data_IF_303258030052
#
_entry.id   IF_303258030052
#
_cell.length_a   1.000
_cell.length_b   1.000
_cell.length_c   1.000
_cell.angle_alpha   90.00
_cell.angle_beta   90.00
_cell.angle_gamma   90.00
#
_symmetry.space_group_name_H-M   'P 1'
#
loop_
_entity.id
_entity.type
_entity.pdbx_description
1 polymer ?
#
# COMPACT_ATOMS: atom_id res chain seq x y z
N UNK A 1 -2.17 -28.74 -1.39
CA UNK A 1 -2.51 -27.79 -2.81
C UNK A 1 -3.40 -26.55 -2.40
N UNK A 2 -2.62 -25.93 -3.36
CA UNK A 2 -2.66 -24.34 -2.84
C UNK A 2 -4.63 -24.28 -2.46
N UNK A 3 -5.07 -23.86 -1.28
CA UNK A 3 -6.58 -23.61 -1.10
C UNK A 3 -7.40 -22.93 -1.54
N UNK A 4 -8.52 -23.56 -2.23
CA UNK A 4 -9.02 -22.94 -3.12
C UNK A 4 -10.11 -22.29 -2.74
N UNK A 5 -10.14 -20.88 -2.69
CA UNK A 5 -10.91 -19.83 -2.16
C UNK A 5 -12.54 -19.70 -2.78
N UNK A 6 -12.56 -19.91 -4.71
CA UNK A 6 -13.63 -19.81 -5.29
C UNK A 6 -14.53 -20.94 -4.82
N UNK A 7 -14.79 -22.17 -3.89
CA UNK A 7 -15.41 -23.21 -3.79
C UNK A 7 -16.16 -22.69 -2.35
N UNK A 8 -15.91 -21.58 -1.46
CA UNK A 8 -16.43 -21.29 -0.77
C UNK A 8 -18.12 -20.97 -0.75
N UNK A 9 -18.98 -21.19 0.13
CA UNK A 9 -20.22 -20.84 0.26
C UNK A 9 -19.85 -18.90 0.26
N UNK A 10 -20.82 -17.85 -0.38
CA UNK A 10 -21.17 -16.69 0.21
C UNK A 10 -21.04 -16.38 1.84
N UNK A 11 -22.00 -17.41 2.38
CA UNK A 11 -21.99 -17.07 3.68
C UNK A 11 -21.03 -17.90 4.37
N UNK A 12 -20.32 -19.01 3.76
CA UNK A 12 -18.69 -19.28 4.60
C UNK A 12 -18.15 -18.28 4.27
N UNK A 13 -17.69 -17.88 3.41
CA UNK A 13 -17.06 -16.83 3.10
C UNK A 13 -17.00 -14.99 4.29
N UNK A 14 -18.51 -14.87 4.58
CA UNK A 14 -18.69 -13.49 4.93
C UNK A 14 -18.27 -13.76 6.24
N UNK A 15 -18.50 -15.30 7.13
CA UNK A 15 -18.16 -16.10 8.53
C UNK A 15 -16.63 -16.12 8.31
N UNK A 16 -15.60 -16.04 7.43
CA UNK A 16 -14.75 -16.32 7.94
C UNK A 16 -13.76 -15.00 8.32
N UNK A 17 -14.37 -14.16 7.39
CA UNK A 17 -13.80 -13.05 6.97
C UNK A 17 -13.42 -12.01 8.28
N UNK A 18 -15.38 -12.29 9.02
CA UNK A 18 -15.45 -11.46 10.11
C UNK A 18 -15.05 -11.87 11.19
N UNK A 19 -14.47 -13.76 11.40
CA UNK A 19 -13.29 -14.04 12.36
C UNK A 19 -12.44 -13.32 12.26
N UNK A 20 -11.97 -13.87 10.94
CA UNK A 20 -10.17 -12.62 10.60
C UNK A 20 -10.52 -11.09 10.80
N UNK A 21 -11.06 -10.24 11.12
CA UNK A 21 -11.06 -9.32 11.15
C UNK A 21 -10.82 -8.72 12.59
N UNK A 22 -10.75 -9.70 13.80
CA UNK A 22 -10.58 -9.68 15.17
C UNK A 22 -9.68 -9.86 15.28
N UNK A 23 -8.54 -10.63 14.35
CA UNK A 23 -7.22 -10.67 14.60
C UNK A 23 -6.12 -10.19 13.75
N UNK A 24 -4.53 -10.07 14.22
CA UNK A 24 -3.84 -9.62 13.22
C UNK A 24 -2.99 -10.87 12.70
N UNK A 25 -2.84 -10.69 11.27
CA UNK A 25 -2.37 -11.69 10.60
C UNK A 25 -1.01 -12.09 10.88
N UNK A 26 -0.09 -11.15 11.89
CA UNK A 26 1.11 -11.85 12.83
C UNK A 26 0.47 -13.17 13.60
N UNK A 27 -0.54 -12.29 14.11
CA UNK A 27 -1.00 -13.33 15.58
C UNK A 27 -1.24 -14.54 15.12
N UNK A 28 -2.39 -14.75 14.06
CA UNK A 28 -2.90 -16.16 13.31
C UNK A 28 -1.78 -16.91 12.25
N UNK A 29 -1.08 -15.94 12.28
CA UNK A 29 0.04 -16.90 11.30
C UNK A 29 1.17 -17.65 12.45
N UNK A 30 1.33 -16.80 13.42
CA UNK A 30 1.75 -17.61 15.33
C UNK A 30 1.25 -18.79 15.37
N UNK A 31 -0.73 -18.66 15.34
CA UNK A 31 -1.03 -19.49 16.05
C UNK A 31 -1.06 -21.05 14.70
N UNK A 32 -1.19 -20.62 13.49
CA UNK A 32 -1.10 -21.59 12.55
C UNK A 32 0.13 -22.01 12.62
N UNK A 33 1.24 -21.60 12.81
CA UNK A 33 2.83 -22.22 13.24
C UNK A 33 2.62 -23.62 14.51
N UNK A 34 1.88 -22.49 15.14
CA UNK A 34 2.09 -23.58 16.76
C UNK A 34 1.11 -24.20 16.24
N UNK A 35 -0.16 -24.17 16.08
CA UNK A 35 -1.01 -25.85 15.84
C UNK A 35 -0.45 -26.76 14.75
N UNK A 36 -0.01 -26.55 13.59
CA UNK A 36 0.68 -27.06 12.90
C UNK A 36 1.95 -28.10 13.42
N UNK A 37 2.90 -27.36 14.37
CA UNK A 37 3.71 -28.27 15.15
C UNK A 37 3.32 -29.23 16.09
N UNK A 38 1.91 -28.52 16.53
CA UNK A 38 1.95 -29.77 17.92
C UNK A 38 0.99 -30.89 16.89
N UNK A 39 0.22 -30.79 15.37
CA UNK A 39 -0.17 -31.49 15.38
C UNK A 39 0.89 -32.23 14.13
N UNK A 40 2.16 -32.48 14.05
CA UNK A 40 3.26 -33.25 13.83
C UNK A 40 3.67 -33.78 14.67
N UNK A 41 3.30 -33.52 15.97
CA UNK A 41 3.71 -34.84 16.86
C UNK A 41 2.34 -35.12 17.98
N UNK A 42 1.06 -35.17 17.33
CA UNK A 42 0.28 -35.34 18.30
C UNK A 42 -1.07 -35.44 17.30
N UNK A 43 -1.23 -35.34 15.99
CA UNK A 43 -2.50 -35.32 15.41
C UNK A 43 -2.45 -36.50 14.43
N UNK A 44 -1.95 -37.45 14.84
CA UNK A 44 -2.45 -39.10 14.66
C UNK A 44 -3.13 -39.31 15.29
N UNK A 45 -3.54 -38.65 16.50
CA UNK A 45 -4.41 -39.32 17.71
C UNK A 45 -5.80 -38.62 17.43
N UNK A 46 -5.79 -37.06 16.68
CA UNK A 46 -6.93 -36.06 16.53
C UNK A 46 -7.83 -36.92 15.72
N UNK A 47 -7.87 -37.48 14.69
CA UNK A 47 -8.67 -38.34 13.53
C UNK A 47 -9.80 -38.56 14.29
N UNK A 48 -9.93 -39.13 15.23
CA UNK A 48 -10.96 -39.61 15.81
C UNK A 48 -11.79 -38.94 16.66
N UNK A 49 -11.06 -37.52 16.43
CA UNK A 49 -12.16 -36.66 17.32
C UNK A 49 -11.99 -35.28 16.46
N UNK A 50 -12.58 -35.57 15.68
CA UNK A 50 -12.50 -34.22 14.36
C UNK A 50 -11.95 -33.64 14.08
N UNK A 51 -10.74 -33.85 13.97
CA UNK A 51 -9.27 -32.74 13.62
C UNK A 51 -8.25 -33.88 12.04
N UNK A 52 -8.56 -34.11 11.22
CA UNK A 52 -7.81 -35.07 10.23
C UNK A 52 -6.92 -34.15 9.28
N UNK A 53 -6.03 -34.97 8.50
CA UNK A 53 -5.10 -34.78 7.84
C UNK A 53 -5.10 -33.87 6.99
N UNK A 54 -6.69 -33.66 6.16
CA UNK A 54 -7.28 -32.84 5.47
C UNK A 54 -6.98 -31.28 6.68
N UNK A 55 -7.48 -30.89 7.20
CA UNK A 55 -7.73 -30.45 8.09
C UNK A 55 -6.57 -29.39 8.13
N UNK A 56 -5.19 -30.38 8.60
CA UNK A 56 -4.27 -29.55 8.72
C UNK A 56 -3.42 -29.48 7.82
N UNK A 57 -3.69 -29.97 6.17
CA UNK A 57 -3.49 -29.82 5.12
C UNK A 57 -3.81 -28.22 4.44
N UNK A 58 -5.22 -27.69 5.05
CA UNK A 58 -5.71 -27.30 4.74
C UNK A 58 -5.33 -25.69 5.78
N UNK A 59 -5.18 -25.95 6.72
CA UNK A 59 -4.32 -25.17 7.62
C UNK A 59 -2.90 -24.27 7.13
N UNK A 60 -1.87 -25.41 6.26
CA UNK A 60 -0.80 -25.29 5.83
C UNK A 60 -1.04 -24.34 4.64
N UNK A 61 -2.07 -25.12 3.49
CA UNK A 61 -1.73 -24.15 2.37
C UNK A 61 -2.72 -22.64 2.66
N UNK A 62 -3.88 -22.46 4.28
CA UNK A 62 -4.66 -21.11 4.53
C UNK A 62 -2.80 -19.89 5.01
N UNK A 63 -1.77 -20.78 5.71
CA UNK A 63 -0.80 -19.76 6.53
C UNK A 63 -0.04 -19.39 5.27
N UNK A 64 0.20 -20.42 3.95
CA UNK A 64 0.83 -20.22 3.29
C UNK A 64 0.67 -19.37 2.23
N UNK A 65 -0.83 -19.25 2.00
CA UNK A 65 -1.85 -18.27 1.35
C UNK A 65 -1.52 -16.59 1.79
N UNK A 66 -1.25 -16.87 3.74
CA UNK A 66 -1.45 -15.69 3.96
C UNK A 66 -0.11 -14.99 3.92
N UNK A 67 1.17 -15.61 3.90
CA UNK A 67 2.13 -15.04 3.72
C UNK A 67 2.70 -14.79 2.56
N UNK A 68 2.23 -15.45 1.39
CA UNK A 68 2.36 -15.11 -0.20
C UNK A 68 1.46 -13.27 -0.28
N UNK A 69 -0.21 -13.27 0.25
CA UNK A 69 -1.05 -12.37 0.41
C UNK A 69 0.04 -11.23 1.56
N UNK A 70 0.48 -11.44 2.60
CA UNK A 70 1.13 -10.35 2.87
C UNK A 70 2.04 -9.90 2.38
N UNK A 71 2.87 -10.61 1.20
CA UNK A 71 4.27 -9.74 0.79
C UNK A 71 3.62 -9.08 -0.36
N UNK A 72 2.26 -9.40 -0.84
CA UNK A 72 1.81 -8.98 -1.73
C UNK A 72 1.44 -7.18 -1.56
N UNK A 73 1.00 -7.09 -0.37
CA UNK A 73 0.24 -6.05 0.27
C UNK A 73 1.81 -4.92 0.68
N UNK A 74 2.73 -5.41 1.14
CA UNK A 74 3.74 -4.53 1.66
C UNK A 74 4.66 -4.32 0.04
N UNK A 75 4.66 -5.17 -0.51
CA UNK A 75 5.36 -5.01 -2.15
C UNK A 75 4.14 -3.78 -3.07
N UNK A 76 3.02 -4.11 -2.95
CA UNK A 76 2.46 -2.34 -3.04
C UNK A 76 2.23 -1.62 -1.99
N UNK A 77 2.22 -1.47 -0.99
CA UNK A 77 2.42 -0.55 -0.25
C UNK A 77 3.38 0.39 -0.14
N UNK A 78 4.55 -0.06 -0.79
CA UNK A 78 6.07 0.05 -0.90
C UNK A 78 5.82 1.13 -2.42
N UNK A 79 5.21 0.56 -3.45
CA UNK A 79 5.04 1.04 -4.95
C UNK A 79 4.64 2.41 -4.81
N UNK A 80 3.13 2.34 -3.73
CA UNK A 80 2.11 3.36 -3.68
C UNK A 80 3.28 4.56 -3.02
N UNK A 81 4.24 4.28 -2.04
CA UNK A 81 5.34 5.19 -1.87
C UNK A 81 6.11 6.03 -3.01
N UNK A 82 6.97 4.96 -3.60
CA UNK A 82 7.20 5.55 -4.67
C UNK A 82 6.76 6.09 -5.48
N UNK A 83 5.69 5.98 -6.07
CA UNK A 83 4.37 6.39 -7.10
C UNK A 83 3.76 7.84 -6.51
N UNK A 84 3.88 7.98 -5.16
CA UNK A 84 3.50 9.09 -4.49
C UNK A 84 4.54 10.14 -4.36
N UNK A 85 5.98 9.84 -4.04
CA UNK A 85 7.24 10.67 -3.80
C UNK A 85 7.52 11.08 -5.72
N UNK A 86 7.46 10.47 -6.74
CA UNK A 86 7.45 10.81 -8.26
C UNK A 86 6.66 11.24 -8.64
N UNK A 87 4.97 11.50 -8.27
CA UNK A 87 4.40 12.21 -8.57
C UNK A 87 4.16 13.85 -8.09
N UNK A 88 4.92 13.92 -6.46
CA UNK A 88 5.16 15.09 -6.19
C UNK A 88 6.72 15.74 -6.55
N UNK A 89 7.66 14.63 -6.93
CA UNK A 89 8.63 14.99 -7.74
C UNK A 89 8.20 15.71 -9.44
N UNK A 90 7.45 14.84 -9.79
CA UNK A 90 7.21 15.61 -11.27
C UNK A 90 6.48 16.95 -10.97
N UNK A 91 5.27 17.23 -10.19
CA UNK A 91 4.57 18.50 -10.08
C UNK A 91 5.60 19.38 -9.60
N UNK A 92 6.81 19.36 -8.75
CA UNK A 92 7.60 20.08 -8.30
C UNK A 92 8.68 20.71 -9.60
N UNK A 93 9.11 19.61 -10.70
CA UNK A 93 10.25 19.90 -11.97
C UNK A 93 9.20 20.48 -12.68
N UNK A 94 7.91 19.92 -13.02
CA UNK A 94 7.32 20.42 -13.64
C UNK A 94 6.58 21.96 -13.79
N UNK A 95 6.93 22.42 -12.37
CA UNK A 95 6.34 23.91 -11.70
C UNK A 95 7.87 24.79 -12.27
N UNK A 96 9.33 24.19 -11.72
CA UNK A 96 10.49 24.70 -11.98
C UNK A 96 10.39 24.62 -13.42
N UNK A 97 10.58 23.98 -14.34
CA UNK A 97 10.21 24.22 -15.91
C UNK A 97 9.22 24.95 -16.30
N UNK A 98 8.16 25.07 -15.75
CA UNK A 98 6.94 26.06 -16.50
C UNK A 98 7.37 27.81 -15.78
N UNK A 99 8.53 28.27 -14.55
CA UNK A 99 8.87 29.24 -14.16
C UNK A 99 10.30 29.77 -14.92
N UNK A 100 10.85 28.66 -15.55
CA UNK A 100 12.31 28.79 -16.42
C UNK A 100 11.75 29.00 -18.03
N UNK A 101 10.61 28.06 -18.66
CA UNK A 101 10.55 28.70 -19.75
C UNK A 101 9.84 30.00 -19.84
N UNK A 102 8.56 30.20 -19.01
CA UNK A 102 8.17 31.90 -18.61
C UNK A 102 9.62 32.96 -18.62
N UNK A 103 10.41 32.95 -18.09
CA UNK A 103 11.74 33.47 -18.36
C UNK A 103 11.98 33.94 -19.29
N UNK A 104 12.49 32.61 -20.32
CA UNK A 104 13.42 32.48 -21.44
C UNK A 104 12.15 33.35 -22.37
N UNK A 105 10.78 32.84 -22.64
CA UNK A 105 9.57 33.97 -22.96
C UNK A 105 9.70 35.22 -22.86
N UNK A 106 10.33 35.24 -21.53
CA UNK A 106 10.26 37.30 -21.17
C UNK A 106 11.34 37.58 -21.89
N UNK A 107 12.52 37.02 -21.88
CA UNK A 107 13.40 37.61 -22.40
C UNK A 107 13.67 37.59 -23.80
N UNK A 108 12.66 36.63 -24.85
CA UNK A 108 12.79 36.95 -26.25
C UNK A 108 11.66 37.74 -26.39
N UNK A 109 10.41 37.31 -25.23
CA UNK A 109 9.43 39.30 -26.04
C UNK A 109 10.41 40.52 -26.28
N UNK A 110 11.33 40.60 -25.04
CA UNK A 110 12.21 41.90 -25.13
C UNK A 110 12.64 42.18 -26.64
N UNK A 111 13.35 41.09 -27.17
CA UNK A 111 14.31 41.25 -28.15
C UNK A 111 13.37 41.54 -29.09
N UNK A 112 12.30 40.96 -29.53
CA UNK A 112 11.27 40.70 -30.57
C UNK A 112 10.49 42.29 -30.16
N UNK A 113 10.58 42.75 -29.46
CA UNK A 113 9.67 44.18 -29.05
C UNK A 113 11.31 45.34 -29.85
N UNK A 114 12.32 45.07 -29.00
CA UNK A 114 13.51 45.91 -29.92
C UNK A 114 13.67 45.71 -31.07
N UNK A 115 13.25 44.81 -31.84
CA UNK A 115 13.06 44.09 -33.59
C UNK A 115 12.22 44.93 -34.04
N UNK A 116 10.70 45.10 -33.65
CA UNK A 116 9.65 45.57 -33.96
C UNK A 116 8.77 44.75 -34.62
N UNK A 117 8.83 43.68 -33.69
CA UNK A 117 8.03 42.51 -34.06
C UNK A 117 6.37 42.45 -32.97
N UNK A 118 5.84 43.65 -33.06
CA UNK A 118 5.05 43.40 -32.19
C UNK A 118 4.08 42.07 -32.20
N UNK A 119 3.59 41.81 -33.18
CA UNK A 119 2.63 41.00 -33.33
C UNK A 119 2.97 39.51 -32.14
N UNK A 120 4.51 38.92 -32.55
CA UNK A 120 4.48 38.05 -31.75
C UNK A 120 5.02 38.19 -30.31
N UNK A 121 5.34 39.43 -29.79
CA UNK A 121 5.08 39.98 -28.52
C UNK A 121 3.41 39.63 -27.99
N UNK A 122 2.78 40.30 -28.50
CA UNK A 122 1.46 40.24 -28.22
C UNK A 122 0.86 38.70 -27.82
N UNK A 123 1.08 37.85 -28.85
CA UNK A 123 0.60 36.50 -28.77
C UNK A 123 1.94 35.93 -27.63
N UNK A 124 2.68 36.24 -27.23
CA UNK A 124 3.59 35.86 -25.44
C UNK A 124 3.27 36.52 -24.78
N UNK A 125 2.16 37.53 -24.61
CA UNK A 125 1.86 38.19 -23.30
C UNK A 125 0.76 37.35 -23.27
N UNK A 126 -0.01 37.21 -24.12
CA UNK A 126 -1.68 36.54 -24.13
C UNK A 126 -1.11 35.27 -23.59
N UNK A 127 -0.22 34.33 -23.95
CA UNK A 127 -0.10 32.84 -23.27
C UNK A 127 0.56 32.99 -21.94
N UNK A 128 1.52 34.11 -21.48
CA UNK A 128 1.61 34.50 -20.39
C UNK A 128 0.94 34.52 -19.26
N UNK A 129 -0.17 35.60 -19.29
CA UNK A 129 -1.20 36.23 -18.64
C UNK A 129 -2.30 35.05 -18.71
N UNK A 130 -2.79 34.08 -19.62
CA UNK A 130 -3.32 33.05 -19.74
C UNK A 130 -3.09 31.74 -18.77
N UNK A 131 -2.14 31.58 -18.84
CA UNK A 131 -0.95 30.66 -18.06
C UNK A 131 -0.16 31.20 -16.82
N UNK A 132 -0.96 32.71 -16.51
CA UNK A 132 -0.09 32.84 -15.45
C UNK A 132 0.15 32.37 -13.84
N UNK A 133 -0.82 31.31 -13.86
CA UNK A 133 -0.83 30.85 -12.41
C UNK A 133 -0.31 29.28 -12.93
N UNK A 134 -0.01 28.28 -11.85
CA UNK A 134 0.41 26.90 -12.50
C UNK A 134 -0.63 26.19 -12.39
N UNK A 135 -1.33 25.46 -13.06
CA UNK A 135 -1.93 24.55 -12.39
C UNK A 135 -2.01 23.54 -11.37
N UNK A 136 -2.84 23.38 -10.21
CA UNK A 136 -2.56 22.55 -9.33
C UNK A 136 -2.39 20.93 -9.32
N UNK A 137 -3.28 20.32 -10.74
CA UNK A 137 -2.77 18.79 -11.21
C UNK A 137 -2.21 18.42 -12.28
N UNK A 138 -1.51 17.45 -12.35
CA UNK A 138 -0.59 16.59 -13.15
C UNK A 138 -0.76 17.52 -14.29
N UNK A 139 -2.28 17.08 -14.94
CA UNK A 139 -2.88 17.19 -16.45
C UNK A 139 -2.76 18.26 -16.75
N UNK A 140 -2.83 19.25 -15.74
CA UNK A 140 -3.64 20.98 -16.02
C UNK A 140 -2.01 21.22 -16.53
N UNK A 141 -1.49 20.90 -15.33
CA UNK A 141 0.60 21.77 -15.73
C UNK A 141 1.15 20.82 -16.99
N UNK A 142 0.72 19.66 -17.30
CA UNK A 142 1.55 19.45 -18.71
C UNK A 142 0.78 19.93 -20.22
N UNK A 143 -0.52 20.19 -19.51
CA UNK A 143 -0.94 21.21 -20.93
C UNK A 143 -0.03 22.11 -20.79
N UNK A 144 -0.26 23.16 -20.03
CA UNK A 144 0.61 24.34 -19.64
C UNK A 144 1.86 24.36 -20.46
N UNK A 145 3.01 23.22 -20.05
CA UNK A 145 3.93 22.96 -19.93
C UNK A 145 4.45 23.05 -22.01
N UNK A 146 2.91 22.03 -22.11
CA UNK A 146 2.55 21.64 -24.00
C UNK A 146 2.53 22.99 -24.68
N UNK A 147 1.78 24.16 -23.98
CA UNK A 147 1.72 25.18 -24.56
C UNK A 147 2.88 26.50 -24.48
N UNK A 148 3.53 26.07 -23.58
CA UNK A 148 5.14 27.21 -23.65
C UNK A 148 6.38 26.49 -24.52
N UNK A 149 5.90 25.30 -24.85
CA UNK A 149 6.50 24.26 -25.66
C UNK A 149 6.28 24.64 -26.89
N UNK A 150 5.49 24.46 -27.70
CA UNK A 150 4.71 25.18 -28.86
C UNK A 150 5.10 26.23 -29.15
N UNK A 151 5.25 27.46 -28.23
CA UNK A 151 5.06 28.92 -28.04
C UNK A 151 6.76 29.20 -28.61
N UNK A 152 7.43 28.37 -27.77
CA UNK A 152 9.06 28.13 -28.18
C UNK A 152 9.03 27.47 -29.00
N UNK A 153 8.88 27.46 -30.34
CA UNK A 153 9.00 26.36 -31.14
C UNK A 153 8.60 27.52 -32.30
N UNK A 154 7.53 28.39 -32.56
CA UNK A 154 7.91 29.26 -33.36
C UNK A 154 8.89 30.25 -33.85
N UNK A 155 9.28 29.91 -34.87
CA UNK A 155 10.88 30.34 -35.68
C UNK A 155 11.23 31.63 -35.02
N UNK A 156 10.62 32.84 -35.41
CA UNK A 156 10.35 34.03 -34.79
C UNK A 156 11.02 34.28 -32.66
N UNK A 157 10.42 32.93 -32.32
CA UNK A 157 10.74 32.88 -30.81
C UNK A 157 11.86 32.35 -30.78
N UNK A 158 11.51 31.00 -31.26
CA UNK A 158 12.98 30.28 -31.20
C UNK A 158 14.29 31.10 -31.97
N UNK A 159 14.40 31.63 -32.79
CA UNK A 159 15.69 32.95 -32.90
C UNK A 159 15.65 33.37 -31.79
N UNK A 160 14.98 34.26 -31.69
CA UNK A 160 15.11 35.15 -30.18
C UNK A 160 15.38 34.65 -28.66
N UNK A 161 14.76 33.50 -28.45
CA UNK A 161 15.12 32.36 -27.66
C UNK A 161 16.76 31.86 -27.55
N UNK A 162 16.99 31.34 -28.88
CA UNK A 162 18.32 30.34 -28.95
C UNK A 162 19.87 30.55 -28.14
N UNK A 163 20.19 31.68 -28.30
CA UNK A 163 21.19 32.41 -26.96
C UNK A 163 20.96 32.45 -25.43
N UNK A 164 19.54 31.94 -25.12
CA UNK A 164 18.68 32.21 -23.67
C UNK A 164 18.57 31.34 -23.47
N UNK A 165 18.97 29.49 -24.04
CA UNK A 165 18.20 28.55 -23.40
C UNK A 165 17.08 27.89 -23.59
N UNK A 166 16.39 28.90 -24.99
CA UNK A 166 15.34 28.27 -25.85
C UNK A 166 15.44 26.79 -26.03
N UNK A 167 16.08 26.33 -27.39
CA UNK A 167 16.53 25.01 -27.14
C UNK A 167 16.86 23.65 -25.63
N UNK A 168 17.24 24.26 -24.78
CA UNK A 168 16.79 23.41 -23.65
C UNK A 168 15.53 23.06 -23.11
N UNK A 169 15.15 24.58 -22.81
CA UNK A 169 13.50 24.95 -22.49
C UNK A 169 12.80 23.85 -23.16
N UNK A 170 12.46 23.92 -24.10
CA UNK A 170 11.98 23.11 -25.55
C UNK A 170 11.83 21.16 -24.86
N UNK A 171 13.18 21.28 -24.39
CA UNK A 171 13.74 19.61 -24.30
C UNK A 171 13.05 19.16 -23.52
N UNK A 172 13.53 20.32 -21.91
CA UNK A 172 12.91 20.36 -20.89
C UNK A 172 11.71 20.46 -20.40
N UNK A 173 10.59 20.96 -21.19
CA UNK A 173 9.09 21.18 -21.54
C UNK A 173 8.54 20.03 -21.98
N UNK A 174 9.55 19.43 -22.69
CA UNK A 174 8.90 17.91 -23.32
C UNK A 174 8.95 17.17 -22.30
N UNK A 175 10.05 16.63 -21.66
CA UNK A 175 10.19 15.85 -21.20
C UNK A 175 9.16 15.76 -19.61
N UNK A 176 9.44 16.58 -18.93
CA UNK A 176 8.41 17.17 -17.98
C UNK A 176 7.27 16.97 -17.77
N UNK A 177 6.59 17.55 -19.52
CA UNK A 177 5.29 17.28 -19.74
C UNK A 177 5.12 15.68 -19.75
N UNK A 178 5.83 14.83 -20.53
CA UNK A 178 5.54 13.65 -20.50
C UNK A 178 5.35 12.68 -18.88
N UNK A 179 6.65 13.31 -17.79
CA UNK A 179 6.63 12.78 -16.77
C UNK A 179 5.48 13.21 -16.02
N UNK A 180 4.91 13.99 -16.05
CA UNK A 180 3.45 14.61 -15.22
C UNK A 180 2.48 13.58 -15.59
N UNK A 181 2.12 13.23 -17.05
CA UNK A 181 1.15 12.10 -17.55
C UNK A 181 1.32 10.84 -17.28
N UNK A 182 2.65 10.44 -17.29
CA UNK A 182 3.34 9.29 -16.45
C UNK A 182 2.69 9.03 -15.13
N UNK A 183 2.70 9.82 -14.48
CA UNK A 183 3.11 10.17 -12.91
C UNK A 183 1.28 10.14 -12.80
N UNK A 184 -0.05 10.75 -13.81
CA UNK A 184 -1.03 11.18 -13.47
C UNK A 184 -1.97 9.73 -13.79
N UNK A 185 -1.39 9.13 -14.87
CA UNK A 185 -1.41 7.38 -15.15
C UNK A 185 -1.34 6.72 -13.96
N UNK A 186 -0.47 6.50 -13.45
CA UNK A 186 -0.01 5.60 -12.14
C UNK A 186 -0.54 5.85 -11.00
N UNK A 187 -1.11 6.80 -11.21
CA UNK A 187 -2.30 7.68 -9.88
C UNK A 187 -3.68 7.04 -10.00
N UNK A 188 -3.98 6.36 -11.41
CA UNK A 188 -5.59 6.20 -11.52
C UNK A 188 -5.53 4.72 -11.44
N UNK A 189 -4.45 4.06 -11.01
CA UNK A 189 -5.17 2.43 -10.15
C UNK A 189 -5.75 2.92 -9.43
N UNK A 190 -7.27 2.03 -9.04
CA UNK A 190 -7.70 2.07 -7.94
C UNK A 190 -6.79 1.87 -6.40
N UNK A 191 -6.68 2.86 -5.78
CA UNK A 191 -6.39 2.90 -4.31
C UNK A 191 -6.75 1.64 -3.69
N UNK A 192 -5.71 0.40 -2.99
CA UNK A 192 -5.77 -0.92 -2.19
C UNK A 192 -6.73 -1.44 -2.30
N UNK A 193 -7.30 -2.39 -2.97
CA UNK A 193 -8.28 -3.21 -3.40
C UNK A 193 -8.85 -3.64 -1.78
N UNK A 194 -10.04 -3.64 -1.86
CA UNK A 194 -11.34 -3.70 -0.80
C UNK A 194 -10.58 -5.61 -0.41
N UNK A 195 -10.39 -6.08 -1.90
CA UNK A 195 -10.53 -7.34 -2.49
C UNK A 195 -9.02 -7.94 -1.33
N UNK A 196 -8.06 -6.90 -1.42
CA UNK A 196 -6.84 -7.87 -1.04
C UNK A 196 -6.79 -7.78 0.46
N UNK A 197 -7.45 -6.56 1.12
CA UNK A 197 -7.85 -6.95 2.72
C UNK A 197 -9.07 -8.01 2.64
N UNK A 198 -9.70 -8.05 2.15
CA UNK A 198 -11.02 -9.22 2.45
C UNK A 198 -9.86 -10.63 2.23
N UNK A 199 -9.34 -10.66 1.35
CA UNK A 199 -8.54 -11.89 1.10
C UNK A 199 -7.60 -11.97 2.53
N UNK A 200 -6.97 -11.35 2.95
CA UNK A 200 -5.99 -11.07 4.34
C UNK A 200 -7.07 -11.58 5.28
N UNK A 201 -8.66 -11.21 5.39
CA UNK A 201 -9.40 -11.54 6.89
C UNK A 201 -9.86 -12.72 6.70
N UNK A 202 -10.08 -13.44 5.25
CA UNK A 202 -10.90 -14.46 4.65
C UNK A 202 -9.54 -15.32 5.18
N UNK A 203 -8.05 -15.15 5.19
CA UNK A 203 -7.38 -16.27 5.66
C UNK A 203 -6.91 -16.93 6.86
N UNK A 204 -7.15 -15.03 7.32
CA UNK A 204 -7.31 -14.78 8.72
C UNK A 204 -8.38 -15.67 9.86
N UNK A 205 -9.54 -15.76 8.91
CA UNK A 205 -10.52 -15.98 9.70
C UNK A 205 -10.56 -17.65 9.32
N UNK A 206 -10.35 -18.76 8.39
CA UNK A 206 -9.84 -19.96 8.22
C UNK A 206 -8.72 -21.03 8.92
N UNK A 207 -7.89 -19.28 9.19
CA UNK A 207 -6.78 -20.26 10.09
C UNK A 207 -7.15 -20.54 12.07
N UNK A 208 -8.35 -19.04 11.84
CA UNK A 208 -8.94 -19.09 13.53
C UNK A 208 -9.86 -19.93 13.80
N UNK A 209 -10.25 -20.29 12.62
CA UNK A 209 -11.25 -21.88 12.87
C UNK A 209 -10.95 -22.90 12.48
N UNK A 210 -9.79 -23.01 11.61
CA UNK A 210 -9.01 -24.85 11.95
C UNK A 210 -8.50 -24.68 13.38
N UNK A 211 -8.00 -23.81 13.96
CA UNK A 211 -7.28 -23.58 15.26
C UNK A 211 -7.82 -23.86 16.23
N UNK A 212 -9.17 -23.49 16.33
CA UNK A 212 -10.10 -23.53 17.29
C UNK A 212 -10.65 -24.85 17.00
N UNK A 213 -11.08 -25.75 15.82
CA UNK A 213 -10.99 -27.18 15.58
C UNK A 213 -9.75 -28.04 15.93
N UNK A 214 -8.68 -27.38 15.96
CA UNK A 214 -7.89 -28.54 16.48
C UNK A 214 -7.78 -28.39 18.14
N UNK A 215 -7.88 -27.48 18.31
CA UNK A 215 -7.81 -27.40 20.17
C UNK A 215 -9.21 -28.01 20.93
N UNK A 216 -10.32 -28.07 19.99
CA UNK A 216 -11.18 -28.81 20.72
C UNK A 216 -10.97 -30.06 20.63
N UNK A 217 -10.29 -30.72 19.50
CA UNK A 217 -10.35 -32.49 18.97
C UNK A 217 -9.44 -32.59 20.12
N UNK A 218 -8.22 -31.86 20.27
CA UNK A 218 -7.15 -32.00 21.30
C UNK A 218 -7.40 -31.88 22.49
N UNK A 219 -8.48 -31.02 22.94
CA UNK A 219 -9.23 -30.89 25.07
C UNK A 219 -10.06 -32.69 24.83
N UNK A 220 -10.83 -33.08 23.90
CA UNK A 220 -11.23 -34.32 23.90
C UNK A 220 -10.48 -35.23 23.92
N UNK A 221 -9.42 -35.51 22.95
CA UNK A 221 -8.27 -36.68 22.90
C UNK A 221 -7.60 -37.01 24.25
N UNK A 222 -6.86 -35.12 24.50
CA UNK A 222 -6.02 -35.38 25.73
C UNK A 222 -7.23 -35.84 26.98
N UNK A 223 -8.55 -36.00 27.07
CA UNK A 223 -9.50 -36.24 28.35
C UNK A 223 -9.66 -37.65 28.18
N UNK A 224 -9.54 -38.75 26.66
CA UNK A 224 -9.54 -40.04 26.80
C UNK A 224 -8.53 -40.51 26.84
N UNK A 225 -7.80 -40.12 26.01
CA UNK A 225 -6.15 -40.81 26.04
C UNK A 225 -5.47 -40.74 27.62
N UNK A 226 -5.96 -39.63 28.73
CA UNK A 226 -5.49 -39.15 29.47
C UNK A 226 -4.08 -38.51 29.34
N UNK A 227 -3.89 -37.81 28.17
CA UNK A 227 -2.75 -37.02 27.73
C UNK A 227 -2.95 -35.72 27.80
N UNK A 228 -2.72 -35.20 29.14
CA UNK A 228 -2.82 -33.57 29.14
C UNK A 228 -2.02 -32.22 28.62
N UNK A 229 -1.03 -32.64 27.96
CA UNK A 229 0.04 -32.35 27.21
C UNK A 229 -0.57 -31.88 25.53
N UNK A 230 -1.37 -33.21 25.44
CA UNK A 230 -1.40 -32.87 23.91
C UNK A 230 -2.85 -31.11 24.28
N UNK A 231 -3.80 -31.25 25.01
CA UNK A 231 -4.61 -30.16 25.07
C UNK A 231 -3.22 -28.87 24.74
N UNK A 232 -2.51 -28.68 26.08
CA UNK A 232 -1.45 -27.38 26.09
C UNK A 232 -0.68 -27.20 24.30
N UNK A 233 -0.41 -28.47 23.85
CA UNK A 233 0.47 -28.10 22.75
C UNK A 233 -0.16 -27.47 21.74
N UNK A 234 -1.90 -27.72 21.74
CA UNK A 234 -2.81 -27.09 20.68
C UNK A 234 -3.28 -25.58 21.28
N UNK A 235 -2.76 -25.02 22.46
CA UNK A 235 -3.22 -23.80 23.24
C UNK A 235 -3.68 -22.31 22.20
N UNK A 236 -4.41 -21.91 22.06
CA UNK A 236 -5.05 -20.68 21.34
C UNK A 236 -4.30 -19.46 22.12
N UNK A 237 -2.65 -19.50 22.35
CA UNK A 237 -2.09 -18.84 23.10
C UNK A 237 -1.75 -18.07 22.49
N UNK A 238 -0.95 -18.02 20.78
CA UNK A 238 -1.04 -16.69 20.01
C UNK A 238 -2.57 -16.39 19.85
N UNK A 239 -3.33 -16.37 19.73
CA UNK A 239 -4.33 -15.52 18.88
C UNK A 239 -5.09 -14.91 20.60
N UNK A 240 -5.18 -15.55 21.93
CA UNK A 240 -5.73 -15.02 23.23
C UNK A 240 -4.77 -14.75 23.89
N UNK A 241 -3.28 -14.04 24.01
CA UNK A 241 -2.85 -13.71 24.41
C UNK A 241 -3.23 -12.97 25.80
N UNK A 242 -2.87 -13.46 27.09
CA UNK A 242 -3.45 -13.09 28.54
C UNK A 242 -2.60 -11.58 28.56
N UNK A 243 -3.34 -11.10 28.47
CA UNK A 243 -2.80 -9.27 28.67
C UNK A 243 -1.92 -9.55 29.77
N UNK A 244 -0.87 -9.51 30.12
CA UNK A 244 0.23 -9.61 31.17
C UNK A 244 -1.11 -8.43 32.02
N UNK A 245 -1.20 -8.76 33.29
CA UNK A 245 -1.49 -7.63 34.39
C UNK A 245 -0.49 -6.82 34.35
N UNK A 246 -0.68 -5.73 34.02
CA UNK A 246 0.17 -4.67 33.75
C UNK A 246 1.12 -4.37 35.63
N UNK A 247 1.95 -4.67 35.76
CA UNK A 247 2.54 -4.97 37.22
C UNK A 247 2.45 -3.33 37.96
N UNK A 248 1.83 -3.01 38.61
CA UNK A 248 1.96 -1.72 39.14
C UNK A 248 -0.32 -1.90 40.15
N UNK A 249 -0.69 -1.74 40.81
CA UNK A 249 0.52 -1.45 42.03
C UNK A 249 0.37 -2.70 43.06
N UNK A 250 2.19 -2.70 43.49
CA UNK A 250 2.26 -3.38 44.56
C UNK A 250 1.63 -2.04 46.12
N UNK A 251 0.73 -2.06 46.88
CA UNK A 251 0.47 -1.41 47.79
C UNK A 251 2.13 -1.34 48.59
N UNK A 252 2.49 0.15 48.53
CA UNK A 252 3.34 0.29 49.88
C UNK A 252 3.03 0.49 51.02
N UNK A 253 2.85 -1.13 51.44
CA UNK A 253 3.11 -0.78 53.12
C UNK A 253 3.96 -0.14 53.80
N UNK A 254 3.51 0.83 54.84
CA UNK A 254 4.31 0.92 55.92
C UNK A 254 3.53 1.81 56.58
N UNK A 255 3.29 1.67 57.90
CA UNK A 255 3.90 1.28 58.94
C UNK A 255 4.73 2.00 59.35
N UNK A 256 4.76 3.01 60.07
CA UNK A 256 4.30 2.56 61.75
C UNK A 256 4.48 3.99 62.55
N UNK A 257 4.07 4.71 63.36
CA UNK A 257 4.05 4.83 64.34
C UNK A 257 5.29 5.85 65.40
N UNK A 258 4.85 6.83 66.13
CA UNK A 258 5.77 7.30 67.01
C UNK A 258 5.84 9.09 67.42
N UNK A 259 4.94 9.73 68.51
CA UNK A 259 4.52 10.68 68.89
C UNK A 259 3.50 11.06 69.80
#
# INVERSE_FOLDING_TARGET
MALDLTTLSPEARAAFIKDGERFSSEDTLAQANQTLNAYATHGAKLADYGFDPADATELQDARDGLIAAGVGREAKRTSKKIDTAAHSAAMRNGQGTRLRARSVLGGAKRTLLASGNIATVQKIEALLERDSVAADDAEGLAKQLDALKDMLKEQAIADAAKNRGGPKAVTDLGTDAQALRDAAKAKAEPRGTPAETELLDLLDGIIVSLARTAREAAEAAARELSEPAMATAFELSALYKRRAKKKGDEPTGGGGEGG
#
